data_IF_756527059683
#
_entry.id   IF_756527059683
#
_cell.length_a   1.000
_cell.length_b   1.000
_cell.length_c   1.000
_cell.angle_alpha   90.00
_cell.angle_beta   90.00
_cell.angle_gamma   90.00
#
_symmetry.space_group_name_H-M   'P 1'
#
loop_
_entity.id
_entity.type
_entity.pdbx_description
1 polymer ?
#
# COMPACT_ATOMS: atom_id res chain seq x y z
N UNK A 1 -23.17 20.11 -85.77
CA UNK A 1 -22.18 19.52 -84.79
C UNK A 1 -21.97 21.27 -83.42
N UNK A 2 -22.94 20.87 -83.15
CA UNK A 2 -22.65 21.62 -81.63
C UNK A 2 -24.20 20.92 -80.29
N UNK A 3 -23.54 19.91 -80.16
CA UNK A 3 -23.99 19.73 -78.86
C UNK A 3 -23.65 18.32 -77.99
N UNK A 4 -22.18 18.75 -78.07
CA UNK A 4 -20.96 17.51 -77.19
C UNK A 4 -19.88 18.08 -76.20
N UNK A 5 -20.15 20.25 -76.26
CA UNK A 5 -19.21 20.48 -75.51
C UNK A 5 -19.90 20.87 -74.25
N UNK A 6 -21.09 20.84 -73.29
CA UNK A 6 -21.76 20.88 -71.93
C UNK A 6 -21.46 20.04 -71.17
N UNK A 7 -21.29 18.65 -71.58
CA UNK A 7 -21.43 17.41 -70.54
C UNK A 7 -20.15 17.22 -70.27
N UNK A 8 -18.62 18.16 -70.54
CA UNK A 8 -17.72 17.80 -69.78
C UNK A 8 -17.41 18.32 -68.22
N UNK A 9 -18.15 19.73 -68.50
CA UNK A 9 -17.89 20.86 -67.10
C UNK A 9 -18.29 20.44 -65.58
N UNK A 10 -19.48 19.36 -65.71
CA UNK A 10 -20.27 18.55 -64.99
C UNK A 10 -19.68 17.94 -64.39
N UNK A 11 -19.16 16.69 -64.56
CA UNK A 11 -18.18 15.88 -64.23
C UNK A 11 -16.87 16.19 -63.36
N UNK A 12 -16.32 17.10 -63.67
CA UNK A 12 -15.39 17.58 -63.30
C UNK A 12 -15.89 18.58 -61.70
N UNK A 13 -16.63 18.97 -61.63
CA UNK A 13 -17.05 19.23 -60.32
C UNK A 13 -18.16 18.03 -59.10
N UNK A 14 -18.38 17.11 -59.79
CA UNK A 14 -18.68 16.13 -59.03
C UNK A 14 -17.77 15.12 -57.94
N UNK A 15 -16.33 15.38 -58.43
CA UNK A 15 -15.30 14.57 -57.99
C UNK A 15 -14.48 15.35 -57.41
N UNK A 16 -14.38 16.48 -56.87
CA UNK A 16 -13.88 17.45 -55.75
C UNK A 16 -14.34 17.54 -54.21
N UNK A 17 -15.83 17.07 -54.47
CA UNK A 17 -16.55 16.83 -53.46
C UNK A 17 -16.77 15.88 -52.48
N UNK A 18 -16.00 14.51 -52.85
CA UNK A 18 -15.77 13.01 -52.40
C UNK A 18 -14.49 13.31 -51.93
N UNK A 19 -13.88 13.90 -51.68
CA UNK A 19 -12.06 13.98 -51.35
C UNK A 19 -12.49 14.86 -49.76
N UNK A 20 -13.11 15.37 -49.36
CA UNK A 20 -13.30 15.64 -48.13
C UNK A 20 -14.20 15.32 -47.16
N UNK A 21 -14.75 13.78 -47.46
CA UNK A 21 -15.80 13.04 -46.77
C UNK A 21 -14.73 11.86 -45.78
N UNK A 22 -13.69 11.61 -45.92
CA UNK A 22 -12.96 10.88 -45.19
C UNK A 22 -11.61 10.99 -44.40
N UNK A 23 -12.47 12.35 -43.42
CA UNK A 23 -11.22 12.36 -42.22
C UNK A 23 -11.63 12.46 -41.12
N UNK A 24 -12.79 11.27 -40.49
CA UNK A 24 -13.26 11.62 -39.27
C UNK A 24 -13.47 10.43 -39.10
N UNK A 25 -12.74 9.31 -39.55
CA UNK A 25 -12.84 7.60 -39.08
C UNK A 25 -11.67 8.02 -37.59
N UNK A 26 -12.69 7.58 -36.75
CA UNK A 26 -12.44 7.94 -34.91
C UNK A 26 -12.09 6.14 -34.87
N UNK A 27 -10.36 5.96 -35.43
CA UNK A 27 -9.61 4.53 -35.69
C UNK A 27 -9.50 5.08 -33.74
N UNK A 28 -10.26 4.27 -32.90
CA UNK A 28 -9.76 3.46 -31.77
C UNK A 28 -8.73 2.42 -31.78
N UNK A 29 -7.48 2.98 -32.37
CA UNK A 29 -6.80 2.23 -32.73
C UNK A 29 -5.08 2.45 -32.00
N UNK A 30 -4.88 1.89 -30.99
CA UNK A 30 -4.18 1.99 -29.81
C UNK A 30 -2.44 2.46 -30.40
N UNK A 31 -2.50 3.96 -31.06
CA UNK A 31 -1.09 4.37 -30.92
C UNK A 31 -0.70 4.01 -29.89
N UNK A 32 0.74 3.10 -29.69
CA UNK A 32 1.75 2.89 -29.29
C UNK A 32 3.01 4.04 -29.47
N UNK A 33 2.05 5.37 -29.18
CA UNK A 33 2.65 6.41 -28.89
C UNK A 33 4.13 6.48 -27.46
N UNK A 34 4.86 6.55 -27.68
CA UNK A 34 5.45 6.71 -26.68
C UNK A 34 5.47 7.60 -25.36
N UNK A 35 4.77 6.78 -24.42
CA UNK A 35 4.01 7.43 -23.25
C UNK A 35 5.15 8.37 -22.87
N UNK A 36 5.33 9.44 -21.56
CA UNK A 36 5.99 10.25 -20.63
C UNK A 36 6.50 9.10 -19.63
N UNK A 37 5.81 7.73 -19.41
CA UNK A 37 6.27 7.06 -18.32
C UNK A 37 7.38 6.22 -19.04
N UNK A 38 7.11 5.51 -20.48
CA UNK A 38 8.22 4.78 -21.29
C UNK A 38 9.99 5.29 -21.30
N UNK A 39 9.77 6.84 -20.98
CA UNK A 39 11.09 6.97 -20.68
C UNK A 39 12.07 7.19 -19.61
N UNK A 40 11.25 6.83 -18.44
CA UNK A 40 11.14 6.98 -17.07
C UNK A 40 11.46 5.26 -16.09
N UNK A 41 12.32 5.71 -15.04
CA UNK A 41 12.92 4.17 -14.38
C UNK A 41 11.95 4.47 -13.35
N UNK A 42 10.80 3.63 -13.01
CA UNK A 42 10.59 3.04 -12.03
C UNK A 42 11.41 2.80 -10.75
N UNK A 43 11.12 2.90 -9.38
CA UNK A 43 11.92 2.12 -8.50
C UNK A 43 10.07 1.48 -7.33
N UNK A 44 10.83 0.67 -7.16
CA UNK A 44 9.64 -0.47 -6.41
C UNK A 44 10.28 -1.34 -5.62
N UNK A 45 9.00 -2.21 -4.71
CA UNK A 45 9.84 -3.05 -4.16
C UNK A 45 9.80 -4.56 -5.02
N UNK A 46 10.90 -5.88 -4.47
CA UNK A 46 11.21 -6.39 -5.16
C UNK A 46 9.81 -7.49 -5.86
N UNK A 47 8.75 -7.44 -5.08
CA UNK A 47 7.80 -8.05 -5.51
C UNK A 47 6.91 -7.37 -6.35
N UNK A 48 7.40 -5.99 -6.57
CA UNK A 48 6.18 -5.18 -7.40
C UNK A 48 5.98 -5.96 -9.38
N UNK A 49 7.19 -6.45 -9.98
CA UNK A 49 7.16 -7.21 -11.02
C UNK A 49 5.92 -8.21 -10.61
N UNK A 50 5.25 -8.66 -10.24
CA UNK A 50 4.21 -9.65 -9.64
C UNK A 50 3.21 -9.85 -9.09
N UNK A 51 2.93 -8.21 -8.65
CA UNK A 51 2.07 -7.72 -7.42
C UNK A 51 1.34 -6.91 -8.06
N UNK A 52 -0.31 -7.62 -8.48
CA UNK A 52 -1.22 -7.04 -9.33
C UNK A 52 -1.48 -5.60 -9.00
N UNK A 53 -1.64 -4.97 -7.73
CA UNK A 53 -1.68 -3.41 -7.85
C UNK A 53 -0.08 -2.72 -7.91
N UNK A 54 0.73 -3.00 -8.28
CA UNK A 54 1.90 -2.41 -9.18
C UNK A 54 2.16 -2.22 -10.26
N UNK A 55 3.32 -2.97 -10.83
CA UNK A 55 3.84 -3.18 -11.90
C UNK A 55 2.27 -3.90 -13.30
N UNK A 56 1.84 -4.52 -12.56
CA UNK A 56 0.64 -5.16 -13.50
C UNK A 56 -0.54 -4.13 -13.66
N UNK A 57 -0.58 -3.74 -12.28
CA UNK A 57 -2.43 -2.73 -12.01
C UNK A 57 -2.22 -1.90 -13.03
N UNK A 58 -0.70 -0.81 -12.79
CA UNK A 58 -0.07 0.00 -13.15
C UNK A 58 -0.75 -0.15 -14.68
N UNK A 59 -0.03 -1.16 -15.38
CA UNK A 59 0.26 -1.10 -16.80
C UNK A 59 -1.65 -1.69 -17.33
N UNK A 60 -2.49 -2.20 -16.59
CA UNK A 60 -3.55 -2.63 -16.87
C UNK A 60 -4.88 -1.65 -16.79
N UNK A 61 -4.74 -0.88 -15.10
CA UNK A 61 -5.54 0.16 -14.89
C UNK A 61 -5.22 1.57 -15.83
N UNK A 62 -3.83 1.92 -15.58
CA UNK A 62 -3.74 2.77 -16.35
C UNK A 62 -2.94 3.15 -17.85
N UNK A 63 -2.92 1.75 -18.01
CA UNK A 63 -1.81 1.70 -19.28
C UNK A 63 -0.48 2.17 -19.23
N UNK A 64 0.22 2.29 -17.59
CA UNK A 64 1.44 2.94 -17.38
C UNK A 64 2.67 1.59 -17.85
N UNK A 65 3.37 1.89 -18.78
CA UNK A 65 4.52 0.52 -19.05
C UNK A 65 5.97 1.79 -18.95
N UNK A 66 6.42 1.59 -18.00
CA UNK A 66 8.19 2.75 -17.31
C UNK A 66 8.67 1.57 -18.26
N UNK A 67 10.34 2.44 -18.53
CA UNK A 67 11.29 2.18 -19.44
C UNK A 67 12.22 1.10 -19.01
N UNK A 68 11.78 1.08 -17.36
CA UNK A 68 12.93 -0.07 -16.39
C UNK A 68 12.55 -0.57 -15.30
N UNK A 69 12.42 -0.88 -14.46
CA UNK A 69 11.87 -1.15 -13.43
C UNK A 69 13.23 -1.74 -11.80
N UNK A 70 13.61 -0.68 -11.08
CA UNK A 70 14.86 -0.92 -10.41
C UNK A 70 13.95 -1.24 -9.03
N UNK A 71 14.80 -2.52 -8.49
CA UNK A 71 13.88 -3.24 -7.51
C UNK A 71 14.82 -2.58 -6.42
N UNK A 72 14.26 -2.15 -5.55
CA UNK A 72 15.14 -1.29 -3.86
C UNK A 72 13.97 -1.59 -2.45
N UNK A 73 13.68 -1.32 -1.86
CA UNK A 73 13.10 -1.75 -0.71
C UNK A 73 11.47 -1.48 -0.68
N UNK A 74 11.11 -1.42 0.27
CA UNK A 74 9.85 -1.33 0.28
C UNK A 74 9.08 0.30 1.18
N UNK A 75 9.61 1.25 0.45
CA UNK A 75 9.37 3.06 0.32
C UNK A 75 10.60 3.25 1.63
N UNK A 76 11.47 2.74 1.70
CA UNK A 76 12.50 3.12 2.58
C UNK A 76 13.26 3.68 2.29
N UNK A 77 14.34 3.78 3.22
CA UNK A 77 15.84 5.07 2.89
C UNK A 77 16.22 4.88 1.65
N UNK A 78 16.42 3.73 1.02
CA UNK A 78 17.05 3.48 -0.11
C UNK A 78 15.83 4.00 -1.36
N UNK A 79 14.77 3.89 -1.84
CA UNK A 79 14.12 4.34 -2.62
C UNK A 79 13.59 5.68 -2.52
N UNK A 80 13.72 6.47 -1.27
CA UNK A 80 13.72 7.83 -1.21
C UNK A 80 15.49 8.42 -1.59
N UNK A 81 16.25 8.21 -1.63
CA UNK A 81 17.60 8.17 -1.49
C UNK A 81 17.76 7.97 -3.46
N UNK A 82 16.91 6.61 -3.94
CA UNK A 82 17.32 6.53 -5.43
C UNK A 82 16.52 7.81 -5.86
N UNK A 83 15.11 7.93 -5.51
CA UNK A 83 14.50 9.33 -6.33
C UNK A 83 15.24 10.77 -5.97
N UNK A 84 15.82 10.78 -4.84
CA UNK A 84 16.10 12.03 -4.57
C UNK A 84 17.71 12.34 -5.54
N UNK A 85 18.57 11.35 -5.63
CA UNK A 85 19.35 11.20 -6.80
C UNK A 85 19.11 11.46 -8.47
N UNK A 86 18.14 11.29 -8.54
CA UNK A 86 17.30 11.00 -10.11
C UNK A 86 17.88 9.69 -10.48
N UNK A 87 18.49 8.60 -9.50
CA UNK A 87 18.48 7.05 -10.28
C UNK A 87 17.29 6.91 -10.68
N UNK A 88 16.17 7.20 -10.11
CA UNK A 88 14.51 6.40 -10.44
C UNK A 88 13.70 8.21 -10.45
N UNK A 89 12.88 8.30 -11.40
CA UNK A 89 12.33 9.85 -12.06
C UNK A 89 10.78 9.26 -11.49
N UNK A 90 10.19 7.70 -10.62
CA UNK A 90 9.08 7.56 -9.90
C UNK A 90 9.60 6.68 -9.30
N UNK A 91 8.87 6.40 -8.70
CA UNK A 91 8.86 5.33 -7.17
C UNK A 91 7.66 5.10 -6.69
N UNK A 92 7.18 3.87 -5.68
CA UNK A 92 6.62 3.35 -5.17
C UNK A 92 7.02 3.96 -3.72
N UNK A 93 5.46 4.82 -3.03
CA UNK A 93 6.13 5.48 -1.31
C UNK A 93 4.68 4.83 -1.13
N UNK A 94 4.52 4.76 0.78
CA UNK A 94 3.47 4.52 1.40
C UNK A 94 3.30 5.77 2.35
N UNK A 95 1.91 6.43 3.03
CA UNK A 95 1.94 6.98 3.77
C UNK A 95 2.31 7.32 4.73
N UNK A 96 2.97 6.14 5.41
CA UNK A 96 3.97 5.69 6.41
C UNK A 96 5.45 5.93 6.29
N UNK A 97 6.00 6.21 4.69
CA UNK A 97 6.93 6.55 4.60
C UNK A 97 7.59 7.54 4.86
N UNK A 98 8.81 7.97 5.20
CA UNK A 98 9.28 9.05 5.20
C UNK A 98 10.06 9.57 4.05
N UNK A 99 9.74 11.05 3.93
CA UNK A 99 9.97 11.81 2.59
C UNK A 99 10.36 12.58 2.62
N UNK A 100 11.20 13.09 1.30
CA UNK A 100 11.30 14.85 1.49
C UNK A 100 10.14 15.72 0.91
N UNK A 101 9.65 16.71 1.45
CA UNK A 101 8.54 16.85 0.96
C UNK A 101 8.48 17.96 -0.44
N UNK A 102 9.35 18.01 -1.15
CA UNK A 102 9.71 18.19 -2.62
C UNK A 102 9.28 17.26 -3.65
N UNK A 103 8.44 16.02 -2.91
CA UNK A 103 8.29 15.16 -3.92
C UNK A 103 7.22 15.33 -4.30
N UNK A 104 6.29 14.82 -5.55
CA UNK A 104 5.40 15.40 -6.10
C UNK A 104 4.74 13.82 -5.64
N UNK A 105 3.38 13.70 -5.16
CA UNK A 105 2.75 12.57 -5.28
C UNK A 105 1.95 12.43 -6.10
N UNK A 106 1.76 11.39 -7.16
CA UNK A 106 0.90 11.49 -8.36
C UNK A 106 -0.48 10.69 -7.68
N UNK A 107 -2.03 10.96 -8.51
CA UNK A 107 -2.85 10.82 -7.89
C UNK A 107 -3.23 9.53 -8.33
N UNK A 108 -4.22 8.58 -7.56
CA UNK A 108 -4.72 7.22 -8.05
C UNK A 108 -6.56 7.47 -8.04
N UNK A 109 -6.77 8.21 -9.07
CA UNK A 109 -7.66 8.64 -9.48
C UNK A 109 -8.54 7.41 -10.53
N UNK A 110 -7.77 5.90 -9.93
CA UNK A 110 -8.72 5.11 -10.29
C UNK A 110 -8.73 3.94 -9.69
N UNK A 111 -8.30 4.26 -8.26
CA UNK A 111 -8.43 3.82 -7.14
C UNK A 111 -8.04 2.19 -7.71
N UNK A 112 -6.79 2.16 -7.89
CA UNK A 112 -5.83 0.62 -8.18
C UNK A 112 -5.46 0.46 -6.58
N UNK A 113 -4.66 1.26 -6.09
CA UNK A 113 -4.66 1.19 -4.50
C UNK A 113 -5.49 0.87 -3.35
N UNK A 114 -6.03 -0.37 -2.61
CA UNK A 114 -6.65 -0.41 -1.78
C UNK A 114 -6.43 0.62 -0.93
N UNK A 115 -7.33 0.47 0.53
CA UNK A 115 -6.88 1.46 1.86
C UNK A 115 -6.42 0.07 2.16
N UNK A 116 -5.24 0.13 2.97
CA UNK A 116 -4.69 -1.09 3.55
C UNK A 116 -4.37 -0.83 4.88
N UNK A 117 -5.23 -1.27 5.71
CA UNK A 117 -4.80 -1.45 7.53
C UNK A 117 -4.09 -2.03 8.27
N UNK A 118 -3.36 -1.78 8.79
CA UNK A 118 -2.45 -2.12 9.84
C UNK A 118 -3.22 -3.44 10.70
N UNK A 119 -3.07 -4.56 10.67
CA UNK A 119 -3.85 -5.45 12.09
C UNK A 119 -3.18 -6.40 12.55
N UNK A 120 -3.52 -6.83 13.59
CA UNK A 120 -2.47 -8.12 14.04
C UNK A 120 -3.06 -9.07 13.64
N UNK A 121 -2.33 -10.01 12.82
CA UNK A 121 -2.87 -11.93 13.05
C UNK A 121 -2.51 -12.69 14.09
N UNK A 122 -3.43 -13.46 14.53
CA UNK A 122 -3.66 -14.38 15.25
C UNK A 122 -4.03 -15.84 14.40
N UNK A 123 -2.95 -16.65 15.25
CA UNK A 123 -3.32 -17.68 15.10
C UNK A 123 -4.65 -17.99 15.69
N UNK A 124 -5.14 -19.05 15.47
CA UNK A 124 -6.51 -19.69 16.55
C UNK A 124 -6.39 -20.08 17.83
N UNK A 125 -5.04 -20.83 17.82
CA UNK A 125 -5.08 -21.74 18.32
C UNK A 125 -4.10 -21.21 20.10
N UNK A 126 -3.74 -19.62 19.95
CA UNK A 126 -3.26 -18.88 20.77
C UNK A 126 -4.36 -17.95 21.30
N UNK A 127 -5.52 -18.26 20.23
CA UNK A 127 -6.12 -16.72 20.34
C UNK A 127 -7.30 -17.02 21.64
N UNK A 128 -7.28 -15.52 22.24
CA UNK A 128 -7.80 -14.92 23.63
C UNK A 128 -8.57 -14.04 23.90
N UNK A 129 -9.51 -13.86 24.43
CA UNK A 129 -9.83 -12.35 24.82
C UNK A 129 -8.76 -10.98 25.55
N UNK A 130 -7.77 -11.62 25.81
CA UNK A 130 -6.50 -11.15 26.85
C UNK A 130 -6.03 -10.43 25.55
N UNK A 131 -5.18 -11.84 24.63
CA UNK A 131 -4.51 -11.29 23.69
C UNK A 131 -5.06 -10.32 23.01
N UNK A 132 -6.53 -10.34 22.62
CA UNK A 132 -7.39 -9.65 21.59
C UNK A 132 -7.39 -8.06 22.66
N UNK A 133 -7.40 -8.29 23.63
CA UNK A 133 -8.08 -6.89 24.32
C UNK A 133 -6.49 -6.11 24.33
N UNK A 134 -5.35 -6.61 24.51
CA UNK A 134 -3.69 -6.01 24.26
C UNK A 134 -3.53 -5.52 23.05
N UNK A 135 -3.59 -6.62 21.94
CA UNK A 135 -3.49 -6.35 20.55
C UNK A 135 -4.18 -5.17 19.88
N UNK A 136 -5.51 -5.15 20.56
CA UNK A 136 -6.88 -3.97 19.76
C UNK A 136 -6.64 -3.04 20.71
N UNK A 137 -5.78 -2.92 22.11
CA UNK A 137 -5.82 -1.80 22.59
C UNK A 137 -4.63 -1.05 21.43
N UNK A 138 -3.52 -1.23 21.11
CA UNK A 138 -2.14 -0.75 20.39
C UNK A 138 -3.07 -0.47 19.04
N UNK A 139 -3.67 -1.32 18.48
CA UNK A 139 -4.20 -1.14 17.36
C UNK A 139 -5.62 -0.13 17.45
N UNK A 140 -6.53 1.17 18.27
CA UNK A 140 -7.37 1.43 18.40
C UNK A 140 -6.40 2.67 18.57
N UNK A 141 -5.52 2.68 18.93
CA UNK A 141 -4.48 4.17 19.16
C UNK A 141 -3.28 4.60 17.80
N UNK A 142 -3.39 3.57 16.75
CA UNK A 142 -2.88 3.84 15.68
C UNK A 142 -3.38 4.94 14.73
N UNK A 143 -2.72 5.77 14.26
CA UNK A 143 -3.32 6.58 12.92
C UNK A 143 -2.09 6.72 12.47
N UNK A 144 -2.62 7.21 10.71
CA UNK A 144 -1.46 7.47 10.09
C UNK A 144 0.00 8.17 10.30
N UNK A 145 -0.38 9.20 11.24
CA UNK A 145 0.38 10.12 11.37
C UNK A 145 1.16 9.73 12.64
N UNK A 146 0.92 8.94 13.71
CA UNK A 146 1.62 8.29 15.09
C UNK A 146 2.58 7.64 13.87
N UNK A 147 2.16 6.61 13.29
CA UNK A 147 2.56 5.34 12.71
C UNK A 147 4.17 6.37 11.85
N UNK A 148 3.82 7.29 11.17
CA UNK A 148 4.42 8.04 10.05
C UNK A 148 5.84 8.72 11.20
N UNK A 149 5.11 9.38 11.99
CA UNK A 149 6.15 10.09 13.39
C UNK A 149 7.25 8.74 14.17
N UNK A 150 6.67 7.75 14.85
CA UNK A 150 7.37 6.52 15.10
C UNK A 150 8.46 5.80 13.93
N UNK A 151 8.29 5.82 12.42
CA UNK A 151 9.02 5.66 11.53
C UNK A 151 10.21 6.69 11.32
N UNK A 152 9.62 7.68 11.37
CA UNK A 152 10.43 8.91 11.23
C UNK A 152 11.82 8.47 12.71
N UNK A 153 11.29 8.22 14.00
CA UNK A 153 12.17 8.28 14.98
C UNK A 153 12.93 6.65 14.57
N UNK A 154 12.09 5.90 14.31
CA UNK A 154 13.01 4.66 14.18
C UNK A 154 14.30 4.86 12.92
N UNK A 155 13.52 5.51 11.79
CA UNK A 155 14.65 5.19 10.40
C UNK A 155 15.28 6.71 10.37
N UNK A 156 14.91 7.69 10.75
CA UNK A 156 15.75 8.89 10.36
C UNK A 156 16.61 9.34 11.91
N UNK A 157 15.99 9.35 13.02
CA UNK A 157 16.67 9.80 14.24
C UNK A 157 17.41 9.18 15.19
N UNK A 158 17.41 7.51 14.39
CA UNK A 158 17.76 5.98 14.43
C UNK A 158 17.55 5.77 16.19
N UNK A 159 16.43 6.07 16.31
CA UNK A 159 15.85 5.39 17.71
C UNK A 159 15.50 4.18 17.32
N UNK A 160 16.25 3.37 18.41
CA UNK A 160 15.77 1.75 18.66
C UNK A 160 14.46 1.29 18.38
N UNK A 161 13.90 0.18 18.25
CA UNK A 161 12.20 0.11 17.98
C UNK A 161 11.99 -0.38 19.50
N UNK A 162 12.37 -0.73 20.39
CA UNK A 162 11.82 -1.08 21.19
C UNK A 162 11.43 0.61 22.27
N UNK A 163 12.72 1.40 22.17
CA UNK A 163 12.41 3.04 22.84
C UNK A 163 11.43 3.18 22.13
N UNK A 164 11.31 3.67 20.91
CA UNK A 164 10.03 3.95 20.49
C UNK A 164 8.45 3.22 20.24
N UNK A 165 8.40 1.86 20.81
CA UNK A 165 7.42 1.04 21.18
C UNK A 165 7.27 1.41 22.70
N UNK A 166 8.23 1.85 23.87
CA UNK A 166 8.12 2.02 25.02
C UNK A 166 7.21 3.29 25.35
N UNK A 167 7.67 4.63 24.47
CA UNK A 167 7.31 6.05 24.51
C UNK A 167 6.22 5.94 23.58
N UNK A 168 5.54 5.39 22.89
CA UNK A 168 4.46 5.21 22.55
C UNK A 168 3.12 4.82 23.11
N UNK A 169 3.57 3.46 24.09
CA UNK A 169 2.63 2.62 25.24
C UNK A 169 2.49 3.49 26.02
N UNK A 170 3.52 4.63 26.57
CA UNK A 170 3.41 5.21 27.53
C UNK A 170 3.00 6.29 27.27
N UNK A 171 2.85 7.08 26.35
CA UNK A 171 2.30 8.34 25.68
C UNK A 171 0.44 7.91 25.53
N UNK A 172 0.27 6.36 25.31
CA UNK A 172 -0.63 6.45 24.81
C UNK A 172 -2.07 5.56 26.22
N UNK A 173 -1.04 5.83 27.32
CA UNK A 173 -2.02 4.45 28.55
C UNK A 173 -1.80 3.61 28.25
N UNK A 174 -1.26 2.91 27.47
CA UNK A 174 -1.38 1.35 27.43
C UNK A 174 -0.93 -0.03 27.97
N UNK A 175 0.06 0.75 28.97
CA UNK A 175 0.39 -0.27 30.01
C UNK A 175 -0.07 -0.37 31.16
N UNK A 176 -0.90 -1.42 31.18
CA UNK A 176 -2.02 -1.62 31.81
C UNK A 176 -1.36 -2.34 33.57
N UNK A 177 -2.35 -2.46 34.46
CA UNK A 177 -1.29 -3.43 35.90
C UNK A 177 -0.76 -4.62 35.41
N UNK A 178 0.44 -5.04 35.83
CA UNK A 178 0.96 -6.66 35.35
C UNK A 178 0.06 -7.42 35.84
N UNK A 179 -0.40 -8.42 35.12
CA UNK A 179 -1.24 -9.39 35.01
C UNK A 179 -0.34 -10.78 35.03
N UNK A 180 -1.02 -12.16 35.72
CA UNK A 180 -0.40 -13.27 35.12
C UNK A 180 -1.13 -13.86 34.46
N UNK A 181 -2.17 -13.14 33.42
CA UNK A 181 -3.23 -13.69 32.74
C UNK A 181 -2.32 -15.15 31.87
N UNK A 182 -1.39 -14.54 30.94
CA UNK A 182 -0.03 -15.11 30.46
C UNK A 182 0.53 -16.48 31.43
N UNK A 183 0.48 -16.74 32.38
CA UNK A 183 1.33 -17.27 33.07
C UNK A 183 1.34 -18.98 32.60
N UNK A 184 2.87 -19.20 32.46
CA UNK A 184 2.60 -20.64 31.51
C UNK A 184 2.57 -20.80 30.50
N UNK A 185 2.45 -19.73 29.79
CA UNK A 185 1.50 -19.89 28.09
C UNK A 185 3.38 -18.63 27.25
N UNK A 186 3.71 -19.47 25.98
CA UNK A 186 4.67 -18.95 25.36
C UNK A 186 3.91 -18.37 24.02
N UNK A 187 4.55 -17.06 23.31
CA UNK A 187 4.13 -16.96 22.14
C UNK A 187 5.32 -16.56 21.87
N UNK A 188 4.78 -17.13 19.80
CA UNK A 188 6.34 -16.27 19.23
C UNK A 188 5.84 -15.10 18.32
N UNK A 189 6.67 -14.30 18.44
CA UNK A 189 5.77 -13.05 17.66
C UNK A 189 7.06 -12.98 16.24
N UNK A 190 5.73 -12.95 14.94
CA UNK A 190 6.81 -12.83 13.81
C UNK A 190 7.20 -11.59 13.84
N UNK A 191 8.59 -11.04 13.38
CA UNK A 191 8.63 -9.56 13.00
C UNK A 191 9.53 -9.51 11.79
N UNK A 192 8.33 -8.91 11.11
CA UNK A 192 8.68 -8.71 9.56
C UNK A 192 9.59 -7.34 9.65
N UNK A 193 10.76 -7.06 8.55
CA UNK A 193 11.60 -6.19 8.57
C UNK A 193 10.99 -5.37 7.18
N UNK A 194 9.90 -5.79 6.77
CA UNK A 194 9.59 -4.98 5.32
C UNK A 194 9.28 -3.51 5.66
N UNK A 195 8.78 -3.02 6.33
CA UNK A 195 8.32 -1.88 6.65
C UNK A 195 8.69 -1.79 8.51
N UNK A 196 8.75 -0.51 9.00
CA UNK A 196 9.79 -0.04 10.09
C UNK A 196 8.86 -0.44 10.97
N UNK A 197 7.33 -0.10 10.48
CA UNK A 197 6.21 0.13 11.40
C UNK A 197 5.57 -1.62 11.98
N UNK A 198 5.80 -2.19 11.17
CA UNK A 198 5.75 -3.81 11.81
C UNK A 198 7.00 -4.11 12.86
N UNK A 199 8.33 -3.67 12.87
CA UNK A 199 9.18 -3.88 13.91
C UNK A 199 8.99 -3.17 14.84
N UNK A 200 8.46 -2.01 14.78
CA UNK A 200 7.71 -0.98 15.92
C UNK A 200 6.69 -2.23 16.82
N UNK A 201 5.90 -2.50 15.73
CA UNK A 201 4.33 -2.68 16.29
C UNK A 201 4.88 -4.07 17.23
N UNK A 202 5.56 -5.02 16.60
CA UNK A 202 5.75 -6.09 17.34
C UNK A 202 6.75 -6.01 18.49
N UNK A 203 7.22 -5.30 18.53
CA UNK A 203 8.09 -4.47 19.90
C UNK A 203 6.81 -4.53 21.10
N UNK A 204 5.95 -3.74 20.58
CA UNK A 204 4.67 -3.24 21.61
C UNK A 204 4.32 -4.27 22.22
N UNK A 205 3.59 -5.32 20.89
CA UNK A 205 3.18 -6.65 21.16
C UNK A 205 3.81 -7.50 22.14
N UNK A 206 4.81 -7.51 22.28
CA UNK A 206 5.74 -8.08 22.80
C UNK A 206 6.22 -7.98 24.36
N UNK A 207 6.24 -6.64 24.56
CA UNK A 207 6.17 -5.63 25.55
C UNK A 207 5.16 -5.90 26.31
N UNK A 208 3.73 -5.42 26.00
CA UNK A 208 2.45 -5.52 26.70
C UNK A 208 2.07 -7.33 26.60
N UNK A 209 2.18 -8.21 26.34
CA UNK A 209 1.92 -9.55 26.28
C UNK A 209 3.32 -9.96 27.64
N UNK A 210 4.23 -9.74 27.92
CA UNK A 210 5.18 -9.91 28.42
C UNK A 210 4.64 -8.85 30.02
N UNK A 211 3.76 -7.73 29.89
CA UNK A 211 3.30 -7.34 30.74
C UNK A 211 2.32 -8.15 31.58
N UNK A 212 1.25 -8.85 30.28
CA UNK A 212 0.20 -9.61 31.06
C UNK A 212 0.66 -11.05 31.59
N UNK A 213 2.20 -11.39 31.70
CA UNK A 213 2.78 -12.33 32.01
C UNK A 213 3.33 -14.05 31.19
N UNK A 214 2.33 -13.33 29.72
CA UNK A 214 3.47 -14.50 29.21
C UNK A 214 4.82 -14.61 28.83
N UNK A 215 5.24 -15.68 28.32
CA UNK A 215 6.97 -15.73 28.00
C UNK A 215 6.87 -15.70 26.51
N UNK A 216 7.25 -14.89 25.99
CA UNK A 216 7.35 -13.82 24.35
C UNK A 216 8.22 -14.03 23.48
N UNK A 217 8.41 -14.78 22.66
CA UNK A 217 9.89 -14.90 21.93
C UNK A 217 9.60 -14.09 20.82
N UNK A 218 11.06 -13.60 19.63
CA UNK A 218 10.29 -12.84 18.64
C UNK A 218 11.08 -13.38 17.36
N UNK A 219 10.84 -14.05 16.33
CA UNK A 219 10.97 -14.54 15.38
C UNK A 219 11.65 -13.71 14.56
N UNK A 220 12.79 -13.02 14.20
CA UNK A 220 13.01 -11.86 13.19
C UNK A 220 13.07 -12.21 11.93
N UNK A 221 13.97 -11.49 11.21
CA UNK A 221 14.04 -11.33 9.82
C UNK A 221 12.72 -12.24 9.25
N UNK A 222 11.74 -12.13 9.29
CA UNK A 222 10.56 -12.79 8.50
C UNK A 222 10.20 -11.33 7.74
N UNK A 223 11.11 -11.55 6.24
CA UNK A 223 10.58 -10.38 4.93
C UNK A 223 9.43 -10.74 4.09
N UNK A 224 8.88 -11.86 4.19
CA UNK A 224 7.91 -11.82 3.05
C UNK A 224 6.71 -12.38 3.68
N UNK A 225 5.95 -12.12 3.12
CA UNK A 225 4.11 -12.98 3.59
C UNK A 225 4.47 -14.41 3.03
N UNK A 226 5.48 -14.72 1.83
CA UNK A 226 5.46 -15.99 1.00
C UNK A 226 6.83 -16.87 2.26
N UNK A 227 7.10 -16.17 3.23
CA UNK A 227 8.00 -16.96 4.44
C UNK A 227 6.92 -16.58 5.67
N UNK A 228 6.47 -15.65 5.96
CA UNK A 228 5.49 -15.38 7.02
C UNK A 228 4.38 -16.17 7.16
N UNK A 229 3.71 -16.10 6.00
CA UNK A 229 2.35 -16.98 6.15
C UNK A 229 2.36 -18.52 6.75
N UNK A 230 2.96 -19.26 5.88
CA UNK A 230 3.46 -20.74 6.30
C UNK A 230 3.89 -20.85 8.12
N UNK A 231 4.50 -19.40 8.29
CA UNK A 231 5.47 -19.92 9.43
C UNK A 231 4.31 -19.71 10.71
N UNK A 232 3.03 -18.56 10.17
CA UNK A 232 2.23 -18.48 10.92
C UNK A 232 0.93 -19.57 11.40
N UNK A 233 0.87 -20.23 9.60
CA UNK A 233 -0.05 -20.91 9.69
C UNK A 233 0.47 -22.68 9.95
N UNK A 234 1.53 -23.02 10.25
CA UNK A 234 1.71 -23.91 11.20
C UNK A 234 2.54 -23.86 12.19
N UNK A 235 2.64 -22.44 13.04
CA UNK A 235 2.17 -22.31 14.60
C UNK A 235 4.21 -21.91 14.79
N UNK A 236 4.96 -21.95 13.55
CA UNK A 236 6.65 -21.67 13.99
C UNK A 236 6.10 -19.81 14.37
N UNK A 237 5.22 -18.92 14.28
CA UNK A 237 5.06 -17.85 15.20
C UNK A 237 3.46 -18.15 15.12
N UNK A 238 3.04 -17.43 16.22
CA UNK A 238 1.90 -17.27 16.62
C UNK A 238 0.65 -15.51 16.45
N UNK A 239 1.75 -14.85 16.75
CA UNK A 239 1.35 -13.01 16.04
C UNK A 239 2.23 -12.51 15.07
N UNK A 240 1.83 -11.83 14.48
CA UNK A 240 2.33 -11.00 12.81
C UNK A 240 1.62 -9.88 12.81
N UNK A 241 2.46 -8.50 12.78
CA UNK A 241 1.46 -7.81 12.24
C UNK A 241 1.75 -7.48 10.41
N UNK A 242 0.23 -7.21 9.94
CA UNK A 242 -0.14 -7.12 8.49
C UNK A 242 -0.67 -6.13 8.40
N UNK A 243 -0.75 -5.83 6.65
CA UNK A 243 -2.01 -5.05 5.93
C UNK A 243 -2.86 -5.80 5.46
N UNK A 244 -3.76 -5.77 6.25
CA UNK A 244 -4.92 -6.38 5.95
C UNK A 244 -5.23 -6.71 4.28
N UNK A 245 -5.60 -5.63 3.39
CA UNK A 245 -6.00 -5.66 1.78
C UNK A 245 -4.62 -6.51 1.26
N UNK A 246 -3.55 -5.79 1.38
CA UNK A 246 -2.26 -6.90 0.43
C UNK A 246 -2.49 -8.32 1.04
N UNK A 247 -2.52 -8.23 2.21
CA UNK A 247 -2.44 -9.68 3.14
C UNK A 247 -3.76 -10.98 2.68
N UNK A 248 -5.18 -9.97 2.25
CA UNK A 248 -5.74 -10.91 1.56
C UNK A 248 -5.67 -11.11 0.35
N UNK A 249 -5.09 -10.28 -0.66
CA UNK A 249 -4.57 -10.49 -2.05
C UNK A 249 -3.48 -11.48 -1.81
N UNK A 250 -2.58 -11.72 -0.80
CA UNK A 250 -1.57 -12.49 -1.20
C UNK A 250 -2.29 -14.22 -1.30
N UNK A 251 -2.76 -14.12 -0.27
CA UNK A 251 -3.90 -15.24 0.39
C UNK A 251 -5.05 -15.85 -0.97
N UNK A 252 -5.69 -14.98 -1.70
CA UNK A 252 -6.58 -15.10 -2.56
C UNK A 252 -6.18 -14.45 -3.51
N UNK A 253 -5.67 -14.31 -4.54
CA UNK A 253 -5.28 -13.23 -5.93
C UNK A 253 -6.77 -12.74 -6.53
N UNK A 254 -8.27 -12.98 -6.14
CA UNK A 254 -9.14 -13.12 -6.75
C UNK A 254 -9.77 -12.24 -5.44
N UNK A 255 -9.33 -12.05 -4.50
CA UNK A 255 -10.06 -11.53 -3.23
C UNK A 255 -10.19 -10.11 -3.95
N UNK A 256 -11.69 -9.64 -3.26
CA UNK A 256 -12.25 -8.27 -3.49
C UNK A 256 -11.61 -7.46 -2.50
N UNK A 257 -10.76 -6.81 -2.31
CA UNK A 257 -10.49 -6.14 -1.07
C UNK A 257 -11.19 -4.55 -1.51
N UNK A 258 -11.55 -3.53 -0.41
CA UNK A 258 -12.35 -2.90 -0.34
C UNK A 258 -11.33 -1.55 1.13
N UNK A 259 -11.84 -0.44 0.29
CA UNK A 259 -11.89 0.54 1.72
C UNK A 259 -12.18 0.24 3.22
N UNK A 260 -12.77 -0.82 3.10
CA UNK A 260 -13.62 -1.17 4.55
C UNK A 260 -13.10 -2.28 5.20
N UNK A 261 -12.36 -2.21 6.17
CA UNK A 261 -11.51 -3.32 6.71
C UNK A 261 -12.22 -4.73 7.22
N UNK A 262 -13.49 -4.26 7.55
CA UNK A 262 -14.76 -5.37 8.02
C UNK A 262 -14.63 -6.42 6.09
N UNK A 263 -14.98 -6.05 5.19
CA UNK A 263 -14.64 -7.12 4.51
C UNK A 263 -13.85 -7.41 4.19
N UNK A 264 -12.94 -6.87 4.66
CA UNK A 264 -10.99 -7.83 4.30
C UNK A 264 -11.04 -8.82 5.29
N UNK A 265 -11.36 -8.29 6.53
CA UNK A 265 -11.22 -9.57 7.61
C UNK A 265 -11.86 -11.38 7.20
N UNK A 266 -13.47 -10.85 6.14
CA UNK A 266 -13.67 -12.31 5.84
C UNK A 266 -13.16 -13.49 4.98
N UNK A 267 -12.02 -12.62 4.10
CA UNK A 267 -11.56 -13.68 3.27
C UNK A 267 -9.88 -13.98 3.76
N UNK A 268 -9.78 -13.66 5.65
CA UNK A 268 -8.84 -14.06 6.06
C UNK A 268 -9.14 -15.48 6.79
N UNK A 269 -10.75 -15.39 7.67
CA UNK A 269 -11.07 -16.17 8.19
C UNK A 269 -10.94 -18.00 8.22
N UNK A 270 -11.26 -18.37 6.79
CA UNK A 270 -10.72 -19.96 6.18
C UNK A 270 -9.71 -20.44 6.86
N UNK A 271 -8.15 -19.59 6.69
CA UNK A 271 -7.20 -20.25 6.87
C UNK A 271 -6.62 -20.60 8.60
N UNK A 272 -7.37 -19.89 9.48
CA UNK A 272 -7.07 -20.33 10.92
C UNK A 272 -6.57 -19.70 11.30
N UNK A 273 -6.46 -18.39 10.61
CA UNK A 273 -5.83 -16.80 11.42
C UNK A 273 -7.30 -15.96 11.78
N UNK A 274 -6.91 -15.55 12.44
CA UNK A 274 -8.11 -14.71 13.10
C UNK A 274 -7.61 -12.99 12.81
N UNK A 275 -7.98 -11.92 11.95
CA UNK A 275 -7.23 -10.44 12.15
C UNK A 275 -7.97 -10.11 13.32
N UNK A 276 -7.34 -9.48 14.34
CA UNK A 276 -7.68 -8.26 15.20
C UNK A 276 -8.43 -6.85 14.68
N UNK A 277 -8.47 -6.16 15.37
CA UNK A 277 -9.48 -4.65 15.26
C UNK A 277 -8.27 -4.21 13.86
N UNK A 278 -7.78 -3.43 13.19
CA UNK A 278 -7.61 -2.74 12.21
C UNK A 278 -7.57 -1.72 13.08
N UNK A 279 -5.94 -0.74 12.20
CA UNK A 279 -5.62 0.65 12.91
C UNK A 279 -7.21 1.03 12.24
N UNK A 280 -7.91 2.33 13.12
CA UNK A 280 -8.70 2.61 12.87
C UNK A 280 -8.50 3.53 11.17
N UNK A 281 -9.11 4.03 10.44
CA UNK A 281 -9.27 4.72 8.98
C UNK A 281 -9.04 6.20 9.52
N UNK A 282 -8.01 6.71 9.27
CA UNK A 282 -8.01 8.17 9.57
C UNK A 282 -8.99 8.91 8.55
N UNK A 283 -9.40 9.85 8.92
CA UNK A 283 -10.75 10.75 8.26
C UNK A 283 -10.32 11.42 6.83
N UNK A 284 -9.45 11.15 6.80
CA UNK A 284 -8.21 11.82 5.56
C UNK A 284 -7.43 11.22 5.05
N UNK A 285 -8.05 9.24 4.64
CA UNK A 285 -7.60 8.41 3.92
C UNK A 285 -7.81 9.08 2.74
N UNK A 286 -6.39 9.82 1.81
CA UNK A 286 -6.73 10.52 0.49
C UNK A 286 -6.14 11.83 0.65
N UNK A 287 -5.93 12.03 1.81
CA UNK A 287 -5.12 13.82 2.08
C UNK A 287 -3.39 13.18 2.64
N UNK A 288 -2.88 13.45 1.59
CA UNK A 288 -0.74 13.11 1.45
C UNK A 288 -0.85 14.30 2.78
N UNK A 289 0.09 14.36 3.86
CA UNK A 289 0.53 15.34 4.58
C UNK A 289 1.05 15.65 3.68
N UNK A 290 0.79 17.44 3.99
CA UNK A 290 1.50 18.45 3.17
C UNK A 290 0.85 19.57 1.91
N UNK A 291 -0.14 18.33 1.72
CA UNK A 291 -1.22 19.53 0.55
C UNK A 291 -1.99 20.35 1.33
N UNK A 292 -1.72 21.68 0.80
CA UNK A 292 -2.41 22.58 1.33
C UNK A 292 -3.46 22.94 0.05
N UNK A 293 -4.47 22.15 0.90
CA UNK A 293 -6.32 22.22 -0.15
C UNK A 293 -6.33 24.16 -0.02
N UNK A 294 -6.17 24.78 -1.21
CA UNK A 294 -7.13 25.80 -1.48
C UNK A 294 -8.71 26.19 -1.11
N UNK A 295 -9.15 26.55 -0.21
CA UNK A 295 -10.81 26.46 -0.01
C UNK A 295 -11.62 27.13 -0.52
N UNK A 296 -10.72 27.49 -1.86
CA UNK A 296 -11.67 27.98 -3.00
C UNK A 296 -11.73 27.58 -4.12
N UNK A 297 -11.07 25.91 -4.13
CA UNK A 297 -11.23 25.48 -5.54
C UNK A 297 -12.59 24.42 -5.41
N UNK A 298 -12.97 24.54 -6.50
CA UNK A 298 -14.47 23.97 -6.45
C UNK A 298 -13.98 22.36 -7.07
N UNK A 299 -14.11 21.36 -6.47
CA UNK A 299 -14.53 20.12 -7.27
C UNK A 299 -14.61 20.09 -8.30
N UNK A 300 -13.33 19.30 -9.18
CA UNK A 300 -13.96 18.71 -10.74
C UNK A 300 -13.12 19.34 -11.33
N UNK A 301 -12.04 20.22 -11.28
CA UNK A 301 -11.01 20.58 -12.23
C UNK A 301 -10.12 19.55 -12.43
N UNK A 302 -9.75 18.55 -12.61
CA UNK A 302 -8.92 18.05 -13.19
C UNK A 302 -7.16 18.80 -14.27
N UNK A 303 -6.18 18.97 -13.74
CA UNK A 303 -5.35 19.08 -14.66
C UNK A 303 -5.70 18.15 -15.86
N UNK A 304 -5.83 18.89 -17.21
CA UNK A 304 -5.63 18.11 -18.53
C UNK A 304 -4.16 17.90 -18.97
#
# INVERSE_FOLDING_TARGET
MRHHRRYALGAALLALVALFGAACSSGSGGSGGNTIASTLVFGAPPDCPTNPVCQIGLKNTYGIVFKDVKKLDFGGALTVSALKSGSVQVCELFSTSVYDPSFVVLQDDKHLEAADNLVPLVRKAVDSSDIDTILNGVMAKLTTDNVLAMNKQYDIDKVNATTVAQNFIQQNGLMGTASSTGAGKTLTVGVSSSFNEQIILAEMFKILLQNAGYTVNTQEDIQSRKVSDPALFSGQIDIKVEYLASESIQNDPKAKVSGDPNNNETILKPEGVRPGAAQRPDRHQGRIPGQRVDPERPEGEGLR
#
